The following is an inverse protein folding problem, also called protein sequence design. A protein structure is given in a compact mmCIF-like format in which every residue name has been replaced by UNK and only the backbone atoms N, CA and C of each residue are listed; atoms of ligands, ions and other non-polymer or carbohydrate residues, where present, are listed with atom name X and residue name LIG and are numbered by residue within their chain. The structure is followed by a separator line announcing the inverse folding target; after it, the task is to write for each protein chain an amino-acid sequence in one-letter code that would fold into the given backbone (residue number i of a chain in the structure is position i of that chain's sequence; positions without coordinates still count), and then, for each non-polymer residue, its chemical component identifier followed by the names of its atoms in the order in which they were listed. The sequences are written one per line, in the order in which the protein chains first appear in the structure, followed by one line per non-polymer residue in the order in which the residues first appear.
data_IF_063678279064
#
_entry.id   IF_063678279064
#
_cell.length_a   1.000
_cell.length_b   1.000
_cell.length_c   1.000
_cell.angle_alpha   90.00
_cell.angle_beta   90.00
_cell.angle_gamma   90.00
#
_symmetry.space_group_name_H-M   'P 1'
#
loop_
_entity.id
_entity.type
_entity.pdbx_description
1 polymer ?
#
# COMPACT_ATOMS: atom_id res chain seq x y z
N UNK A 1 -10.36 7.65 -15.97
CA UNK A 1 -8.64 7.77 -15.38
C UNK A 1 -9.32 6.93 -13.95
N UNK A 2 -9.62 5.79 -14.59
CA UNK A 2 -10.15 4.93 -13.06
C UNK A 2 -9.22 3.47 -13.56
N UNK A 3 -9.14 3.08 -14.76
CA UNK A 3 -8.66 1.70 -15.24
C UNK A 3 -6.77 1.66 -14.36
N UNK A 4 -6.14 2.20 -14.26
CA UNK A 4 -4.84 2.56 -13.72
C UNK A 4 -5.37 1.82 -12.22
N UNK A 5 -6.40 2.18 -11.24
CA UNK A 5 -6.17 2.03 -9.70
C UNK A 5 -7.02 0.87 -10.12
N UNK A 6 -7.95 0.36 -10.71
CA UNK A 6 -8.84 -0.41 -10.75
C UNK A 6 -7.64 -2.20 -11.33
N UNK A 7 -7.18 -1.71 -12.18
CA UNK A 7 -5.86 -2.79 -12.61
C UNK A 7 -5.12 -3.06 -11.53
N UNK A 8 -4.31 -2.02 -10.42
CA UNK A 8 -3.44 -2.21 -10.20
C UNK A 8 -4.21 -3.25 -8.45
N UNK A 9 -5.45 -3.30 -7.93
CA UNK A 9 -6.41 -3.58 -7.34
C UNK A 9 -6.15 -5.20 -7.66
N UNK A 10 -6.35 -5.70 -9.09
CA UNK A 10 -6.75 -6.85 -9.52
C UNK A 10 -5.41 -7.86 -10.04
N UNK A 11 -4.13 -7.25 -9.46
CA UNK A 11 -3.16 -7.99 -9.73
C UNK A 11 -2.51 -8.50 -9.03
N UNK A 12 -1.83 -9.75 -9.61
CA UNK A 12 -1.16 -10.76 -8.48
C UNK A 12 -0.26 -9.47 -7.88
N UNK A 13 0.21 -9.74 -6.60
CA UNK A 13 1.24 -9.04 -6.03
C UNK A 13 2.29 -10.24 -6.50
N UNK A 14 3.38 -9.70 -6.64
CA UNK A 14 5.12 -10.16 -6.88
C UNK A 14 5.36 -10.34 -4.96
N UNK A 15 5.98 -11.16 -5.14
CA UNK A 15 6.63 -11.99 -3.64
C UNK A 15 7.57 -10.66 -2.98
N UNK A 16 8.07 -9.79 -4.53
CA UNK A 16 8.52 -8.63 -3.52
C UNK A 16 7.87 -7.41 -3.93
N UNK A 17 6.46 -7.33 -4.11
CA UNK A 17 5.72 -6.36 -4.06
C UNK A 17 6.06 -5.51 -3.19
N UNK A 18 5.89 -5.75 -1.68
CA UNK A 18 6.20 -4.38 -0.67
C UNK A 18 7.39 -3.83 -0.48
N UNK A 19 8.34 -4.91 -0.51
CA UNK A 19 9.52 -4.28 -0.72
C UNK A 19 10.17 -3.37 -1.72
N UNK A 20 9.62 -3.55 -2.78
CA UNK A 20 10.24 -2.79 -3.93
C UNK A 20 9.06 -1.38 -3.73
N UNK A 21 7.89 -1.33 -3.75
CA UNK A 21 6.99 -0.32 -3.18
C UNK A 21 6.90 0.96 -2.11
N UNK A 22 7.48 -0.40 -0.74
CA UNK A 22 7.84 0.72 0.14
C UNK A 22 9.54 1.61 0.03
N UNK A 23 9.99 0.77 -1.08
CA UNK A 23 11.74 0.98 -1.36
C UNK A 23 11.52 2.67 -1.49
N UNK A 24 10.25 2.43 -3.34
CA UNK A 24 10.52 3.83 -3.72
C UNK A 24 10.03 4.83 -3.41
N UNK A 25 8.97 4.64 -2.14
CA UNK A 25 8.70 5.91 -1.31
C UNK A 25 9.34 6.01 -0.18
N UNK A 26 10.44 5.03 0.34
CA UNK A 26 11.45 5.53 1.10
C UNK A 26 12.58 6.63 0.53
N UNK A 27 12.57 6.38 -0.90
CA UNK A 27 13.36 7.06 -1.95
C UNK A 27 13.13 8.71 -2.10
N UNK A 28 11.78 8.28 -2.41
CA UNK A 28 10.66 9.61 -2.55
C UNK A 28 10.77 10.38 -1.35
N UNK A 29 11.07 10.42 -0.26
CA UNK A 29 10.91 10.66 1.00
C UNK A 29 12.24 11.58 1.23
N UNK A 30 13.49 10.33 1.48
CA UNK A 30 15.01 10.91 1.32
C UNK A 30 15.00 11.67 0.26
N UNK A 31 14.90 11.68 -0.82
CA UNK A 31 15.42 13.05 -2.10
C UNK A 31 14.57 14.41 -2.08
N UNK A 32 14.31 14.72 -0.15
CA UNK A 32 13.64 15.57 -0.57
C UNK A 32 12.03 16.09 -1.12
N UNK A 33 11.07 14.92 -1.48
CA UNK A 33 10.36 14.75 -1.81
C UNK A 33 9.28 15.40 -1.43
N UNK A 34 8.21 15.45 -2.12
CA UNK A 34 6.97 16.03 -1.40
C UNK A 34 5.90 14.36 -0.94
N UNK A 35 6.10 12.99 -0.67
CA UNK A 35 6.10 12.33 0.64
C UNK A 35 6.36 12.71 1.91
N UNK A 36 4.89 11.69 2.80
CA UNK A 36 4.88 12.32 3.66
C UNK A 36 4.82 10.78 4.26
N UNK A 37 4.69 10.06 3.59
CA UNK A 37 4.35 8.70 4.39
C UNK A 37 3.79 8.06 3.37
N UNK A 38 3.35 6.61 3.67
CA UNK A 38 2.21 5.92 2.64
C UNK A 38 1.38 5.72 3.50
N UNK A 39 0.05 5.62 3.05
CA UNK A 39 -1.48 4.86 3.19
C UNK A 39 -1.85 3.48 2.72
N UNK A 40 -2.39 2.54 3.68
CA UNK A 40 -2.63 1.47 2.85
C UNK A 40 -4.36 1.77 2.64
N UNK A 41 -4.38 1.16 0.82
CA UNK A 41 -5.54 1.38 0.09
C UNK A 41 -6.09 0.20 0.08
N UNK A 42 -7.69 0.26 0.86
CA UNK A 42 -8.17 -1.11 0.82
C UNK A 42 -9.39 -0.95 -0.04
N UNK A 43 -10.19 -2.26 -0.26
CA UNK A 43 -11.35 -2.04 -1.45
C UNK A 43 -12.52 -3.06 -0.70
N UNK A 44 -13.59 -2.97 -0.76
CA UNK A 44 -14.81 -3.74 -1.11
C UNK A 44 -14.33 -5.48 -0.78
N UNK A 45 -13.80 -5.62 -1.59
CA UNK A 45 -12.75 -6.83 -1.68
C UNK A 45 -11.73 -7.09 -0.77
N UNK A 46 -11.01 -6.64 -0.15
CA UNK A 46 -10.09 -6.55 1.19
C UNK A 46 -10.47 -7.68 2.36
N UNK A 47 -9.78 -7.96 2.75
CA UNK A 47 -9.52 -9.05 3.93
C UNK A 47 -10.03 -8.78 5.45
N UNK A 48 -10.14 -9.31 6.37
CA UNK A 48 -10.85 -8.51 7.40
C UNK A 48 -9.35 -8.12 7.91
N UNK A 49 -8.42 -8.40 8.11
CA UNK A 49 -7.45 -8.29 8.66
C UNK A 49 -6.71 -6.51 7.97
N UNK A 50 -7.02 -6.36 6.87
CA UNK A 50 -6.71 -5.48 6.14
C UNK A 50 -7.80 -4.47 6.37
N UNK A 51 -8.96 -4.59 6.16
CA UNK A 51 -10.61 -3.32 7.14
C UNK A 51 -10.05 -3.39 8.25
N UNK A 52 -9.56 -4.05 9.10
CA UNK A 52 -9.06 -4.07 10.79
C UNK A 52 -8.13 -2.69 11.20
N UNK A 53 -7.67 -2.27 9.58
CA UNK A 53 -6.70 -1.54 9.58
C UNK A 53 -6.99 -0.14 10.12
N UNK A 54 -6.32 0.78 11.13
CA UNK A 54 -6.98 2.17 11.08
C UNK A 54 -7.04 3.06 9.65
N UNK A 55 -8.45 3.60 9.58
CA UNK A 55 -8.53 4.49 8.04
C UNK A 55 -7.65 5.47 7.81
N UNK A 56 -7.48 5.40 7.14
CA UNK A 56 -6.18 7.12 7.21
C UNK A 56 -4.93 7.07 7.72
N UNK A 57 -4.87 5.87 8.36
CA UNK A 57 -3.34 5.85 9.26
C UNK A 57 -2.41 6.04 7.88
N UNK A 58 -1.13 7.01 8.66
CA UNK A 58 -0.39 7.17 7.39
C UNK A 58 1.37 6.46 8.34
N UNK A 59 1.65 5.64 7.59
CA UNK A 59 3.16 4.95 7.99
C UNK A 59 4.12 5.36 7.35
N UNK A 60 5.11 5.89 8.27
CA UNK A 60 6.51 5.74 7.74
C UNK A 60 6.76 4.33 6.92
N UNK A 61 7.28 4.15 5.77
CA UNK A 61 7.52 3.06 4.82
C UNK A 61 8.32 1.91 5.69
N UNK A 62 9.19 1.89 6.16
CA UNK A 62 9.79 1.43 7.23
C UNK A 62 9.25 0.75 8.40
N UNK A 63 7.81 1.49 8.91
CA UNK A 63 6.69 1.01 9.68
C UNK A 63 5.25 0.18 9.24
N UNK A 64 5.39 0.67 7.84
CA UNK A 64 3.94 0.14 6.95
C UNK A 64 3.77 -1.30 6.99
N UNK A 65 2.58 -2.05 7.55
CA UNK A 65 2.69 -3.91 7.72
C UNK A 65 3.17 -4.22 5.96
N UNK A 66 3.63 -5.05 5.95
CA UNK A 66 4.15 -6.10 4.33
C UNK A 66 2.68 -5.89 3.87
N UNK A 67 2.02 -5.82 2.57
CA UNK A 67 1.36 -6.19 2.04
C UNK A 67 1.86 -7.44 0.97
N UNK A 68 0.82 -8.60 1.14
CA UNK A 68 -0.50 -9.17 1.94
C UNK A 68 0.56 -9.22 3.35
N UNK A 69 -0.73 -8.76 4.19
CA UNK A 69 -0.99 -9.10 5.25
C UNK A 69 -0.75 -10.34 5.49
N UNK A 70 0.60 -10.92 6.64
CA UNK A 70 0.63 -12.56 7.07
C UNK A 70 -1.00 -12.66 7.36
N UNK A 71 -1.94 -12.36 7.63
CA UNK A 71 -2.59 -13.18 7.64
C UNK A 71 -4.19 -13.16 6.69
N UNK A 72 -3.16 -12.63 5.91
CA UNK A 72 -4.63 -12.49 4.74
C UNK A 72 -4.75 -13.50 3.82
N UNK A 73 -6.50 -14.28 3.93
CA UNK A 73 -6.38 -15.30 3.41
C UNK A 73 -6.34 -15.05 1.66
N UNK A 74 -5.88 -14.25 1.56
CA UNK A 74 -6.20 -14.11 -0.12
C UNK A 74 -5.07 -13.88 -0.87
N UNK A 75 -3.65 -13.78 0.48
CA UNK A 75 -2.22 -13.56 -0.21
C UNK A 75 -2.15 -13.21 -1.39
N UNK A 76 -0.99 -13.74 -2.51
CA UNK A 76 -0.78 -12.95 -3.66
C UNK A 76 -2.04 -12.20 -4.71
N UNK A 77 -3.36 -12.56 -4.43
CA UNK A 77 -4.55 -11.93 -4.79
C UNK A 77 -5.26 -11.35 -4.10
N UNK A 78 -4.19 -10.48 -2.71
CA UNK A 78 -4.64 -9.43 -2.18
C UNK A 78 -5.03 -7.88 -2.66
N UNK A 79 -6.11 -7.75 -2.89
CA UNK A 79 -6.15 -6.64 -3.61
C UNK A 79 -5.68 -5.23 -2.74
N UNK A 80 -5.41 -5.08 -1.74
CA UNK A 80 -5.05 -3.79 -0.97
C UNK A 80 -3.38 -3.09 -1.60
N UNK A 81 -3.70 -1.66 -1.72
CA UNK A 81 -2.38 -1.32 -2.45
C UNK A 81 -1.68 -0.02 -1.46
N UNK A 82 -0.10 0.23 -1.61
CA UNK A 82 0.15 1.47 -0.77
C UNK A 82 -0.15 2.82 -1.83
N UNK A 83 0.24 3.61 -0.90
CA UNK A 83 -0.45 4.76 -1.76
C UNK A 83 0.35 5.88 -1.13
N UNK A 84 0.94 6.67 -1.87
CA UNK A 84 1.76 7.86 -1.20
C UNK A 84 0.85 8.86 -0.78
N UNK A 85 1.33 9.37 0.53
CA UNK A 85 0.79 10.63 1.31
C UNK A 85 1.61 11.46 0.72
N UNK A 86 0.96 12.52 0.18
CA UNK A 86 2.09 14.28 -0.05
C UNK A 86 1.99 15.02 1.23
N UNK A 87 2.63 15.45 0.70
CA UNK A 87 2.80 16.53 1.71
C UNK A 87 2.12 17.78 1.90
N UNK A 88 1.65 18.15 0.34
CA UNK A 88 1.11 19.38 0.37
C UNK A 88 -0.64 18.69 -0.04
N UNK A 89 -1.16 18.54 0.41
CA UNK A 89 -2.98 18.32 0.65
C UNK A 89 -3.56 19.21 1.34
#
# INVERSE_FOLDING_TARGET
MYWLSDFLHRRKKAPDYAEKTLAAYRLGMKAGGSIRGVRIETTPQSCAAARALPAGKVYHPDEAPRLPLPECPLGEDCPCVYRPVMTYG
#
